data_IF_093297642109
#
_entry.id   IF_093297642109
#
_cell.length_a   1.000
_cell.length_b   1.000
_cell.length_c   1.000
_cell.angle_alpha   90.00
_cell.angle_beta   90.00
_cell.angle_gamma   90.00
#
_symmetry.space_group_name_H-M   'P 1'
#
loop_
_entity.id
_entity.type
_entity.pdbx_description
1 polymer ?
#
# COMPACT_ATOMS: atom_id res chain seq x y z
N UNK A 1 22.32 28.43 21.56
CA UNK A 1 22.16 29.01 20.10
C UNK A 1 23.07 27.88 19.55
N UNK A 2 24.28 26.58 19.97
CA UNK A 2 24.95 25.99 18.38
C UNK A 2 23.78 24.73 18.80
N UNK A 3 23.02 24.23 19.48
CA UNK A 3 22.53 23.01 19.04
C UNK A 3 21.46 23.51 18.44
N UNK A 4 20.30 24.32 18.47
CA UNK A 4 19.09 25.15 17.73
C UNK A 4 19.90 25.93 15.98
N UNK A 5 20.93 25.76 15.89
CA UNK A 5 21.92 25.73 14.82
C UNK A 5 21.74 24.89 13.86
N UNK A 6 22.34 23.65 14.45
CA UNK A 6 22.19 22.18 14.29
C UNK A 6 21.36 21.63 13.94
N UNK A 7 19.95 21.65 14.67
CA UNK A 7 18.96 21.23 14.11
C UNK A 7 18.47 21.94 13.49
N UNK A 8 18.42 23.38 12.77
CA UNK A 8 17.70 23.75 11.51
C UNK A 8 19.08 23.37 10.67
N UNK A 9 19.69 23.54 10.42
CA UNK A 9 20.69 23.33 9.33
C UNK A 9 20.47 21.68 9.13
N UNK A 10 19.84 20.36 9.73
CA UNK A 10 19.52 19.43 9.57
C UNK A 10 18.16 19.21 9.22
N UNK A 11 17.16 20.38 9.49
CA UNK A 11 16.21 20.00 8.95
C UNK A 11 16.17 20.95 7.23
N UNK A 12 17.26 21.99 7.06
CA UNK A 12 17.56 22.46 5.72
C UNK A 12 18.10 21.46 4.95
N UNK A 13 19.05 20.58 5.23
CA UNK A 13 19.75 19.34 4.68
C UNK A 13 18.36 18.34 4.39
N UNK A 14 17.44 18.00 4.87
CA UNK A 14 16.51 17.19 5.10
C UNK A 14 15.43 17.72 4.27
N UNK A 15 15.30 19.10 3.89
CA UNK A 15 14.13 19.63 2.95
C UNK A 15 15.08 19.61 1.63
N UNK A 16 16.32 19.87 1.72
CA UNK A 16 17.18 19.23 -0.31
C UNK A 16 17.13 18.18 -0.18
N UNK A 17 17.05 17.32 0.70
CA UNK A 17 17.43 15.87 0.24
C UNK A 17 16.03 15.15 -0.60
N UNK A 18 14.90 16.27 -0.64
CA UNK A 18 13.91 15.64 -1.33
C UNK A 18 13.17 16.75 -2.06
N UNK A 19 14.12 17.42 -2.38
CA UNK A 19 13.36 18.72 -3.69
C UNK A 19 13.35 17.82 -4.96
N UNK A 20 11.86 17.89 -5.15
CA UNK A 20 11.36 16.98 -6.09
C UNK A 20 10.82 15.58 -5.99
N UNK A 21 10.82 15.22 -4.90
CA UNK A 21 10.13 13.72 -4.56
C UNK A 21 9.01 13.99 -4.45
N UNK A 22 7.93 13.11 -5.28
CA UNK A 22 6.68 13.23 -5.28
C UNK A 22 6.36 12.21 -5.03
N UNK A 23 5.06 11.98 -4.04
CA UNK A 23 4.33 10.77 -4.21
C UNK A 23 3.02 10.27 -4.44
N UNK A 24 2.93 8.96 -5.51
CA UNK A 24 1.99 8.67 -5.76
C UNK A 24 1.24 6.85 -4.89
N UNK A 25 0.01 7.58 -4.25
CA UNK A 25 -0.59 6.49 -3.34
C UNK A 25 -1.48 5.88 -4.33
N UNK A 26 -1.85 4.65 -4.64
CA UNK A 26 -2.59 4.24 -5.19
C UNK A 26 -3.61 3.64 -4.42
N UNK A 27 -5.15 4.04 -4.26
CA UNK A 27 -5.75 3.42 -3.35
C UNK A 27 -7.04 3.09 -3.93
N UNK A 28 -6.84 1.44 -4.87
CA UNK A 28 -7.26 0.67 -4.91
C UNK A 28 -7.78 -0.44 -3.86
N UNK A 29 -8.75 -1.33 -4.30
CA UNK A 29 -9.03 -2.81 -3.80
C UNK A 29 -9.96 -3.02 -2.97
N UNK A 30 -10.91 -3.66 -2.63
CA UNK A 30 -12.29 -4.00 -1.68
C UNK A 30 -11.66 -4.01 -0.22
N UNK A 31 -10.86 -5.21 -0.35
CA UNK A 31 -10.28 -5.61 0.72
C UNK A 31 -11.68 -6.84 1.61
N UNK A 32 -12.01 -7.56 0.59
CA UNK A 32 -13.52 -8.21 1.07
C UNK A 32 -12.85 -9.23 1.92
N UNK A 33 -11.65 -9.65 2.26
CA UNK A 33 -10.98 -10.29 3.76
C UNK A 33 -11.28 -10.02 5.36
N UNK A 34 -11.90 -8.39 4.78
CA UNK A 34 -12.17 -7.56 6.26
C UNK A 34 -14.16 -7.66 6.26
N UNK A 35 -14.55 -7.90 5.37
CA UNK A 35 -15.89 -8.09 5.29
C UNK A 35 -16.55 -8.51 7.21
N UNK A 36 -17.55 -7.91 7.36
CA UNK A 36 -18.51 -6.75 7.05
C UNK A 36 -18.01 -5.62 7.40
N UNK A 37 -16.13 -5.60 7.75
CA UNK A 37 -16.20 -4.29 7.86
C UNK A 37 -15.92 -3.11 6.73
N UNK A 38 -14.70 -4.17 5.51
CA UNK A 38 -14.97 -3.61 4.48
C UNK A 38 -16.19 -4.01 3.58
N UNK A 39 -16.27 -3.07 2.37
CA UNK A 39 -17.70 -3.31 1.46
C UNK A 39 -17.01 -3.32 0.03
N UNK A 40 -17.96 -3.33 -1.03
CA UNK A 40 -17.50 -2.17 -1.91
C UNK A 40 -17.65 -0.85 -2.21
N UNK A 41 -18.46 -0.25 -1.72
CA UNK A 41 -18.41 1.02 -1.73
C UNK A 41 -17.57 1.74 -0.52
N UNK A 42 -17.11 0.96 0.55
CA UNK A 42 -16.47 1.62 1.63
C UNK A 42 -15.14 0.23 1.80
N UNK A 43 -14.12 0.93 0.74
CA UNK A 43 -13.35 -0.32 0.84
C UNK A 43 -12.25 -0.08 2.32
N UNK A 44 -11.06 -0.73 2.66
CA UNK A 44 -10.40 -1.26 4.00
C UNK A 44 -9.21 0.22 3.96
N UNK A 45 -9.00 0.90 3.09
CA UNK A 45 -8.05 1.79 3.03
C UNK A 45 -8.72 3.24 3.87
N UNK A 46 -10.10 3.21 3.10
CA UNK A 46 -11.18 3.95 3.90
C UNK A 46 -11.60 3.91 5.38
N UNK A 47 -10.90 2.69 5.81
CA UNK A 47 -11.34 2.49 7.41
C UNK A 47 -10.43 3.15 8.21
N UNK A 48 -10.53 3.22 9.34
CA UNK A 48 -9.61 3.06 10.47
C UNK A 48 -9.69 1.72 11.06
N UNK A 49 -8.89 0.72 10.96
CA UNK A 49 -8.68 -0.26 10.99
C UNK A 49 -8.11 -0.35 12.73
N UNK A 50 -7.24 0.65 13.19
CA UNK A 50 -6.38 0.62 14.23
C UNK A 50 -7.22 1.17 15.24
N UNK A 51 -8.02 1.75 15.11
CA UNK A 51 -9.11 2.55 16.24
C UNK A 51 -7.98 3.89 16.82
N UNK A 52 -7.02 4.55 15.41
CA UNK A 52 -6.47 5.78 15.86
C UNK A 52 -7.17 6.99 15.60
N UNK A 53 -8.41 7.29 15.11
CA UNK A 53 -8.93 8.08 14.69
C UNK A 53 -8.42 8.57 12.69
N UNK A 54 -7.67 7.68 12.55
CA UNK A 54 -7.43 7.79 11.20
C UNK A 54 -7.63 6.82 10.21
N UNK A 55 -8.31 6.87 8.66
CA UNK A 55 -8.05 5.86 7.83
C UNK A 55 -6.65 5.53 7.38
N UNK A 56 -6.31 4.25 6.86
CA UNK A 56 -5.45 3.69 6.49
C UNK A 56 -4.47 4.41 5.02
N UNK A 57 -5.64 5.01 4.18
CA UNK A 57 -5.59 6.23 3.84
C UNK A 57 -4.77 7.18 4.18
N UNK A 58 -5.53 7.86 4.60
CA UNK A 58 -5.06 9.12 5.94
C UNK A 58 -3.61 8.61 6.38
N UNK A 59 -3.21 7.89 7.43
CA UNK A 59 -2.42 7.53 7.72
C UNK A 59 -0.94 7.45 6.80
N UNK A 60 -1.29 6.91 5.21
CA UNK A 60 -0.64 7.00 4.09
C UNK A 60 -0.10 8.42 3.79
N UNK A 61 -1.20 9.22 3.56
CA UNK A 61 -0.87 10.83 3.41
C UNK A 61 0.25 11.51 4.66
N UNK A 62 -0.20 10.89 6.16
CA UNK A 62 0.29 11.94 6.58
C UNK A 62 1.76 11.46 6.88
N UNK A 63 1.99 10.22 6.31
CA UNK A 63 3.34 9.49 6.50
C UNK A 63 4.18 10.22 5.64
N UNK A 64 3.75 10.63 4.59
CA UNK A 64 4.57 11.65 3.36
C UNK A 64 4.88 12.90 4.03
N UNK A 65 4.59 13.36 5.36
CA UNK A 65 4.71 14.36 5.78
C UNK A 65 6.23 14.62 5.92
N UNK A 66 7.02 15.84 5.80
CA UNK A 66 8.62 15.70 5.77
C UNK A 66 9.60 14.99 4.95
N UNK A 67 8.69 14.41 3.64
CA UNK A 67 9.12 13.68 2.79
C UNK A 67 8.90 14.57 1.44
N UNK A 68 7.64 15.02 1.07
CA UNK A 68 7.34 16.11 0.21
C UNK A 68 5.79 16.95 0.67
N UNK A 69 6.04 17.64 0.01
CA UNK A 69 4.91 19.14 0.15
C UNK A 69 3.87 18.32 -0.27
N UNK A 70 2.21 18.41 0.39
CA UNK A 70 0.98 18.07 0.04
C UNK A 70 0.59 18.24 -1.80
N UNK A 71 0.97 19.31 -2.66
CA UNK A 71 0.73 19.46 -4.23
C UNK A 71 1.75 18.67 -4.63
N UNK A 72 2.54 18.01 -3.67
CA UNK A 72 3.51 16.76 -4.65
C UNK A 72 3.22 15.47 -4.12
N UNK A 73 1.69 14.85 -3.72
CA UNK A 73 1.16 13.93 -3.37
C UNK A 73 0.42 13.62 -3.96
N UNK A 74 -0.43 12.81 -5.22
CA UNK A 74 -1.05 12.40 -5.78
C UNK A 74 -1.78 11.06 -5.29
N UNK A 75 -3.06 10.99 -5.58
CA UNK A 75 -3.97 9.64 -5.19
C UNK A 75 -4.67 9.42 -6.44
N UNK A 76 -4.37 8.33 -6.45
CA UNK A 76 -4.97 7.30 -7.62
C UNK A 76 -6.31 6.61 -6.87
N UNK A 77 -7.47 6.69 -7.49
CA UNK A 77 -8.16 5.70 -7.04
C UNK A 77 -9.99 5.77 -8.42
N UNK A 78 -10.72 4.64 -7.99
CA UNK A 78 -11.53 4.53 -8.64
C UNK A 78 -13.00 5.60 -8.51
N UNK A 79 -13.45 5.78 -9.74
CA UNK A 79 -14.46 6.79 -9.64
C UNK A 79 -15.53 6.79 -8.73
N UNK A 80 -16.20 5.45 -7.86
CA UNK A 80 -16.87 5.19 -6.91
C UNK A 80 -16.35 5.81 -5.42
N UNK A 81 -15.33 5.58 -5.82
CA UNK A 81 -14.68 6.36 -4.00
C UNK A 81 -14.05 7.18 -4.15
N UNK A 82 -14.13 8.24 -5.36
CA UNK A 82 -12.98 9.86 -5.45
C UNK A 82 -14.01 10.83 -4.81
N UNK A 83 -15.24 10.61 -4.17
CA UNK A 83 -15.63 11.86 -3.45
C UNK A 83 -15.03 11.09 -1.94
N UNK A 84 -15.54 10.25 -1.75
CA UNK A 84 -15.19 9.38 0.09
C UNK A 84 -13.35 9.66 0.44
N UNK A 85 -12.29 9.72 -0.82
CA UNK A 85 -11.03 10.05 -0.76
C UNK A 85 -10.94 11.18 -0.85
N UNK A 86 -11.48 12.24 -1.41
CA UNK A 86 -11.60 13.54 -1.27
C UNK A 86 -11.74 14.09 0.04
N UNK A 87 -13.08 13.81 0.09
CA UNK A 87 -13.60 14.06 1.49
C UNK A 87 -12.18 13.98 2.79
N UNK A 88 -11.91 12.36 3.16
CA UNK A 88 -10.52 12.07 3.87
C UNK A 88 -9.32 12.91 3.69
N UNK A 89 -8.87 13.68 2.58
CA UNK A 89 -7.95 13.97 2.41
C UNK A 89 -7.98 15.28 1.66
N UNK A 90 -8.62 16.54 2.21
CA UNK A 90 -8.82 17.91 1.70
C UNK A 90 -7.51 18.41 0.95
N UNK A 91 -6.07 18.22 1.46
CA UNK A 91 -5.30 18.77 1.49
C UNK A 91 -4.38 18.25 0.36
N UNK A 92 -4.77 17.24 -0.20
CA UNK A 92 -4.19 17.10 -1.78
C UNK A 92 -5.33 16.51 -2.89
N UNK A 93 -6.62 17.08 -2.53
CA UNK A 93 -8.04 17.17 -3.45
C UNK A 93 -8.05 16.95 -4.82
N UNK A 94 -7.14 18.44 -4.93
CA UNK A 94 -6.66 18.56 -6.70
C UNK A 94 -5.71 17.81 -7.22
N UNK A 95 -4.62 16.73 -6.69
CA UNK A 95 -4.07 15.53 -7.29
C UNK A 95 -4.87 14.30 -6.88
N UNK A 96 -5.63 14.15 -6.77
CA UNK A 96 -6.90 12.79 -6.81
C UNK A 96 -6.94 12.48 -8.45
N UNK A 97 -6.54 11.50 -8.92
CA UNK A 97 -6.53 10.83 -10.21
C UNK A 97 -7.33 9.87 -10.40
N UNK A 98 -8.38 9.72 -11.07
CA UNK A 98 -9.74 8.90 -11.07
C UNK A 98 -9.60 7.92 -11.86
N UNK A 99 -9.39 6.71 -12.27
CA UNK A 99 -9.37 5.93 -13.11
C UNK A 99 -10.56 5.73 -13.69
N UNK A 100 -11.05 4.97 -14.57
CA UNK A 100 -12.74 4.59 -15.57
C UNK A 100 -12.94 3.42 -14.96
N UNK A 101 -11.95 2.53 -14.71
CA UNK A 101 -11.81 1.37 -14.09
C UNK A 101 -10.78 0.40 -14.13
N UNK A 102 -10.87 -0.78 -12.96
CA UNK A 102 -9.66 -1.08 -12.15
C UNK A 102 -8.90 -1.69 -13.46
N UNK A 103 -7.13 -1.52 -13.52
CA UNK A 103 -6.27 -2.28 -13.97
C UNK A 103 -5.19 -2.28 -13.76
N UNK A 104 -5.08 -2.94 -12.61
CA UNK A 104 -3.52 -3.17 -11.32
C UNK A 104 -2.92 -1.83 -11.61
N UNK A 105 -2.10 -1.98 -10.26
CA UNK A 105 -1.16 -0.98 -10.09
C UNK A 105 -0.07 -0.04 -11.37
N UNK A 106 0.19 -1.22 -12.19
CA UNK A 106 1.03 -0.97 -13.32
C UNK A 106 0.12 0.78 -13.70
N UNK A 107 -1.29 0.26 -14.42
CA UNK A 107 -1.71 1.58 -14.90
C UNK A 107 -2.40 2.78 -14.66
N UNK A 108 -2.10 2.43 -12.70
CA UNK A 108 -2.20 2.98 -11.40
C UNK A 108 -1.14 4.25 -11.86
N UNK A 109 0.13 3.87 -11.51
CA UNK A 109 0.96 4.29 -10.87
C UNK A 109 1.53 5.02 -11.94
N UNK A 110 1.87 4.24 -13.75
CA UNK A 110 2.19 4.77 -14.37
C UNK A 110 0.84 6.05 -15.04
N UNK A 111 0.28 6.42 -15.00
CA UNK A 111 -0.55 7.66 -15.30
C UNK A 111 -0.58 8.64 -14.01
N UNK A 112 0.48 8.26 -13.02
CA UNK A 112 0.38 9.01 -12.00
C UNK A 112 1.63 9.87 -12.52
N UNK A 113 2.76 9.01 -12.89
CA UNK A 113 4.03 9.36 -13.23
C UNK A 113 4.28 9.82 -14.07
N UNK A 114 3.19 9.21 -15.98
CA UNK A 114 2.78 10.27 -16.84
C UNK A 114 2.50 11.50 -17.00
N UNK A 115 1.46 12.23 -15.88
CA UNK A 115 0.83 13.53 -15.32
C UNK A 115 2.04 13.95 -14.54
N UNK A 116 2.79 13.66 -13.74
CA UNK A 116 3.71 14.29 -12.87
C UNK A 116 4.95 14.38 -14.19
N UNK A 117 5.45 14.09 -14.68
CA UNK A 117 6.19 14.24 -16.10
C UNK A 117 5.62 15.27 -16.90
N UNK A 118 4.48 15.29 -17.15
CA UNK A 118 4.37 16.20 -18.20
C UNK A 118 4.12 17.90 -17.12
N UNK A 119 3.64 17.71 -16.21
CA UNK A 119 3.40 18.84 -15.24
C UNK A 119 5.09 19.50 -15.32
N UNK A 120 5.71 18.68 -14.67
CA UNK A 120 7.10 19.23 -13.85
C UNK A 120 8.69 18.72 -14.58
N UNK A 121 8.46 17.64 -15.33
CA UNK A 121 9.41 17.18 -16.09
C UNK A 121 10.29 16.04 -15.23
N UNK A 122 10.93 15.26 -16.01
CA UNK A 122 12.04 14.21 -14.64
C UNK A 122 11.99 14.41 -13.06
N UNK A 123 11.01 13.16 -12.24
CA UNK A 123 10.95 13.77 -10.95
C UNK A 123 11.08 12.53 -10.65
N UNK A 124 11.56 12.54 -9.50
CA UNK A 124 11.66 11.16 -8.47
C UNK A 124 10.35 11.03 -7.99
N UNK A 125 9.67 9.61 -7.74
CA UNK A 125 8.20 9.70 -7.81
C UNK A 125 8.14 8.26 -6.39
N UNK A 126 7.27 8.15 -5.60
CA UNK A 126 7.64 6.80 -4.94
C UNK A 126 5.98 6.39 -4.65
N UNK A 127 5.76 5.18 -5.27
CA UNK A 127 4.47 4.84 -5.00
C UNK A 127 3.74 3.88 -3.68
N UNK A 128 3.57 4.11 -2.47
CA UNK A 128 2.81 3.55 -1.56
C UNK A 128 1.74 3.61 -1.59
N UNK A 129 0.96 2.25 -1.02
CA UNK A 129 -0.19 1.75 -1.23
C UNK A 129 -0.89 2.49 -0.19
N UNK A 130 -2.08 2.47 -0.16
CA UNK A 130 -3.09 3.33 0.72
C UNK A 130 -3.70 2.39 2.08
N UNK A 131 -3.06 1.43 2.01
CA UNK A 131 -4.08 0.09 2.69
C UNK A 131 -2.69 -0.88 3.64
N UNK A 132 -1.58 -0.06 3.30
CA UNK A 132 -0.52 -0.81 4.37
C UNK A 132 -0.69 0.06 6.03
N UNK A 133 0.55 -0.76 7.28
CA UNK A 133 0.41 -0.12 7.94
C UNK A 133 1.84 -0.32 7.91
N UNK A 134 2.21 1.06 8.14
CA UNK A 134 3.49 0.98 8.73
C UNK A 134 3.84 1.49 10.00
N UNK A 135 5.00 1.10 10.90
CA UNK A 135 5.42 2.05 12.20
C UNK A 135 6.81 2.36 12.24
N UNK A 136 7.44 3.07 13.18
CA UNK A 136 8.30 3.41 12.61
C UNK A 136 8.89 4.65 12.08
N UNK A 137 7.94 5.81 11.71
CA UNK A 137 8.52 6.92 10.79
C UNK A 137 9.86 7.11 10.28
N UNK A 138 10.50 7.25 11.48
CA UNK A 138 11.66 8.07 11.23
C UNK A 138 12.91 6.94 10.35
N UNK A 139 12.57 5.31 10.26
CA UNK A 139 12.93 4.68 9.83
C UNK A 139 12.89 4.09 8.71
N UNK A 140 11.00 4.83 8.43
CA UNK A 140 10.24 5.15 6.79
C UNK A 140 11.02 5.58 6.21
N UNK A 141 10.79 6.97 6.60
CA UNK A 141 11.90 8.07 6.10
C UNK A 141 13.29 7.87 5.83
N UNK A 142 14.00 7.56 6.42
CA UNK A 142 15.04 7.30 5.98
C UNK A 142 15.49 6.20 4.83
N UNK A 143 14.33 5.19 4.82
CA UNK A 143 14.27 4.54 3.71
C UNK A 143 13.94 4.80 2.73
N UNK A 144 12.83 5.84 2.65
CA UNK A 144 12.75 5.96 1.58
C UNK A 144 13.32 7.51 0.74
N UNK A 145 14.41 8.04 1.78
CA UNK A 145 15.73 8.84 1.22
C UNK A 145 16.77 8.20 0.27
N UNK A 146 16.90 7.06 1.60
CA UNK A 146 17.38 6.16 0.64
C UNK A 146 17.59 5.62 -0.89
N UNK A 147 16.41 5.34 -1.05
CA UNK A 147 15.45 4.67 -2.12
C UNK A 147 15.68 5.92 -2.72
N UNK A 148 15.17 7.10 -2.70
CA UNK A 148 15.32 8.23 -3.73
C UNK A 148 16.80 8.37 -4.47
N UNK A 149 17.71 8.41 -3.44
CA UNK A 149 19.09 8.65 -3.24
C UNK A 149 19.36 7.53 -4.87
N UNK A 150 19.39 6.21 -4.95
CA UNK A 150 19.44 5.09 -5.94
C UNK A 150 18.81 5.16 -6.94
N UNK A 151 17.67 6.31 -7.26
CA UNK A 151 16.55 6.55 -8.38
C UNK A 151 17.05 7.30 -8.73
N UNK A 152 17.77 8.27 -8.16
CA UNK A 152 18.64 9.26 -9.11
C UNK A 152 19.70 8.82 -9.74
N UNK A 153 20.46 7.61 -9.64
CA UNK A 153 20.73 7.05 -9.67
C UNK A 153 20.22 6.10 -11.75
N UNK A 154 19.18 6.48 -11.56
CA UNK A 154 17.85 5.58 -12.76
C UNK A 154 17.83 3.96 -12.05
N UNK A 155 17.99 3.87 -10.95
CA UNK A 155 17.50 2.61 -10.39
C UNK A 155 15.77 2.51 -10.32
N UNK A 156 15.30 1.34 -10.95
CA UNK A 156 13.88 1.28 -10.33
C UNK A 156 14.08 0.79 -8.86
N UNK A 157 13.41 1.35 -7.73
CA UNK A 157 14.35 0.60 -6.26
C UNK A 157 12.93 0.18 -5.35
N UNK A 158 12.75 -1.07 -5.17
CA UNK A 158 12.04 -1.43 -4.36
C UNK A 158 12.33 -1.30 -2.68
N UNK A 159 11.10 -1.57 -1.79
CA UNK A 159 11.66 -1.64 0.06
C UNK A 159 11.47 -2.80 0.08
N UNK A 160 12.48 -3.60 0.82
CA UNK A 160 12.88 -5.02 0.82
C UNK A 160 12.34 -5.11 2.68
N UNK A 161 11.08 -5.88 2.86
CA UNK A 161 10.92 -6.16 3.84
C UNK A 161 11.07 -7.19 4.50
N UNK A 162 11.73 -7.81 5.88
CA UNK A 162 12.41 -8.72 6.29
C UNK A 162 11.16 -9.84 6.09
N UNK A 163 11.41 -11.10 5.40
CA UNK A 163 10.26 -12.12 5.61
C UNK A 163 10.20 -12.80 6.67
N UNK A 164 9.32 -13.15 7.68
CA UNK A 164 8.86 -13.87 8.75
C UNK A 164 8.99 -15.05 8.82
N UNK A 165 8.37 -15.27 7.66
CA UNK A 165 7.62 -16.80 7.57
C UNK A 165 7.58 -16.97 6.07
N UNK A 166 7.17 -18.44 5.47
CA UNK A 166 7.02 -17.97 4.12
C UNK A 166 5.69 -17.64 3.60
N UNK A 167 4.99 -16.95 2.44
CA UNK A 167 4.07 -16.35 2.17
C UNK A 167 4.29 -16.84 0.64
N UNK A 168 2.93 -17.23 0.32
CA UNK A 168 2.14 -17.02 -1.56
C UNK A 168 1.60 -15.67 -2.04
N UNK A 169 1.52 -14.56 -0.88
CA UNK A 169 0.75 -13.74 -0.95
C UNK A 169 1.95 -12.44 -1.46
N UNK A 170 2.80 -12.60 -1.30
CA UNK A 170 3.80 -11.71 -1.20
C UNK A 170 4.98 -11.89 -2.23
N UNK A 171 5.32 -10.85 -3.08
CA UNK A 171 6.74 -10.98 -4.12
C UNK A 171 8.02 -11.02 -3.28
N UNK A 172 9.04 -11.65 -3.60
CA UNK A 172 10.10 -12.26 -3.38
C UNK A 172 11.29 -11.38 -4.12
N UNK A 173 12.33 -10.73 -2.83
CA UNK A 173 13.27 -9.85 -3.66
C UNK A 173 14.57 -10.53 -2.80
N UNK A 174 15.48 -10.99 -4.29
CA UNK A 174 17.10 -11.60 -3.49
C UNK A 174 17.58 -9.94 -3.53
N UNK A 175 18.06 -9.86 -2.38
CA UNK A 175 18.72 -9.17 -2.62
C UNK A 175 20.99 -9.03 -2.75
N UNK A 176 21.44 -8.51 -3.22
CA UNK A 176 22.72 -8.76 -3.79
C UNK A 176 23.95 -7.55 -3.32
N UNK A 177 24.98 -7.53 -3.53
CA UNK A 177 25.75 -6.56 -3.13
C UNK A 177 25.44 -4.89 -3.04
N UNK A 178 26.29 -4.37 -2.12
CA UNK A 178 25.39 -2.99 -1.81
C UNK A 178 25.84 -2.54 -2.91
N UNK A 179 24.82 -1.36 -3.11
CA UNK A 179 25.11 -0.21 -4.03
C UNK A 179 26.07 1.01 -3.84
N UNK A 180 26.35 1.30 -2.47
CA UNK A 180 27.18 1.94 -2.16
C UNK A 180 27.65 1.53 -0.79
N UNK A 181 29.04 2.14 -0.79
CA UNK A 181 29.84 1.62 0.52
C UNK A 181 29.94 2.32 1.76
N UNK A 182 28.86 3.87 1.22
CA UNK A 182 29.05 4.64 2.65
C UNK A 182 28.03 4.02 3.83
N UNK A 183 29.02 4.69 5.05
CA UNK A 183 28.22 3.70 6.46
C UNK A 183 26.72 4.20 6.61
N UNK A 184 26.30 3.42 6.58
CA UNK A 184 24.62 3.27 6.94
C UNK A 184 23.78 2.93 5.16
N UNK A 185 24.49 2.54 4.44
CA UNK A 185 23.43 2.41 3.05
C UNK A 185 22.92 0.93 3.14
N UNK A 186 21.80 0.84 2.87
CA UNK A 186 20.90 -0.13 3.26
C UNK A 186 20.45 -0.45 1.68
N UNK A 187 20.86 0.25 0.74
CA UNK A 187 20.39 0.01 -0.77
C UNK A 187 21.41 -1.47 -1.16
N UNK A 188 21.14 -2.00 -1.78
CA UNK A 188 21.71 -3.63 -2.87
C UNK A 188 20.95 -3.52 -4.45
N UNK A 189 22.05 -3.81 -4.83
CA UNK A 189 21.35 -4.75 -6.05
C UNK A 189 20.08 -5.68 -5.93
N UNK A 190 19.35 -6.07 -6.70
CA UNK A 190 18.33 -7.02 -7.04
C UNK A 190 18.94 -7.99 -7.88
N UNK A 191 19.07 -9.17 -7.06
CA UNK A 191 19.98 -10.32 -8.01
C UNK A 191 18.60 -11.20 -8.58
N UNK A 192 17.56 -11.29 -8.28
CA UNK A 192 16.37 -11.73 -8.65
C UNK A 192 15.27 -10.74 -7.89
N UNK A 193 14.21 -10.68 -8.90
CA UNK A 193 12.45 -10.64 -8.28
C UNK A 193 11.86 -11.62 -9.00
N UNK A 194 10.88 -11.86 -7.39
CA UNK A 194 9.83 -12.74 -7.64
C UNK A 194 8.47 -12.41 -7.64
N UNK A 195 6.92 -11.82 -8.12
CA UNK A 195 6.07 -12.08 -7.68
C UNK A 195 5.25 -13.71 -7.62
N UNK A 196 5.00 -13.74 -6.06
CA UNK A 196 4.03 -14.39 -5.48
C UNK A 196 4.62 -15.98 -5.83
N UNK A 197 5.64 -16.53 -5.51
CA UNK A 197 6.35 -17.98 -5.65
C UNK A 197 5.27 -18.36 -4.91
N UNK A 198 5.22 -20.52 -5.50
CA UNK A 198 4.72 -21.18 -4.46
C UNK A 198 4.93 -21.32 -3.40
N UNK A 199 4.58 -22.38 -2.52
CA UNK A 199 5.50 -22.49 -1.26
C UNK A 199 6.56 -23.01 -0.69
N UNK A 200 6.75 -24.07 -2.39
CA UNK A 200 8.21 -24.83 -1.79
C UNK A 200 8.96 -23.66 -2.17
N UNK A 201 8.86 -23.10 -2.98
CA UNK A 201 9.58 -21.84 -3.19
C UNK A 201 10.00 -20.60 -2.67
N UNK A 202 8.53 -20.50 -1.59
CA UNK A 202 9.05 -19.20 -0.73
C UNK A 202 9.44 -19.92 0.57
N UNK A 203 9.22 -21.37 1.21
CA UNK A 203 10.50 -21.89 2.13
C UNK A 203 11.64 -21.59 1.80
N UNK A 204 12.44 -22.32 0.44
CA UNK A 204 13.61 -21.99 -0.02
C UNK A 204 14.09 -20.42 0.38
N UNK A 205 13.53 -19.75 -0.11
CA UNK A 205 13.49 -18.25 0.16
C UNK A 205 13.97 -17.70 1.27
N UNK A 206 13.47 -18.24 1.82
CA UNK A 206 13.40 -18.05 3.44
C UNK A 206 14.34 -18.61 4.02
N UNK A 207 14.53 -19.42 3.99
CA UNK A 207 16.07 -20.27 4.63
C UNK A 207 17.35 -20.41 3.96
N UNK A 208 17.73 -19.07 3.36
CA UNK A 208 18.77 -18.75 2.71
C UNK A 208 18.53 -17.17 3.31
N UNK A 209 17.54 -16.99 4.18
CA UNK A 209 17.84 -15.32 5.05
C UNK A 209 18.43 -14.56 3.66
N UNK A 210 18.43 -14.27 2.48
CA UNK A 210 18.98 -13.58 1.60
C UNK A 210 17.33 -12.93 0.40
N UNK A 211 16.33 -13.17 1.20
CA UNK A 211 15.07 -12.60 0.15
C UNK A 211 14.57 -11.74 1.06
N UNK A 212 14.49 -10.95 0.71
CA UNK A 212 12.70 -9.57 1.69
C UNK A 212 11.65 -9.51 0.76
N UNK A 213 10.79 -9.60 1.37
CA UNK A 213 9.41 -9.43 0.69
C UNK A 213 9.63 -7.92 0.21
N UNK A 214 8.98 -8.19 -1.11
CA UNK A 214 8.33 -6.81 -1.93
C UNK A 214 7.03 -6.06 -1.37
N UNK A 215 7.30 -5.06 -0.66
CA UNK A 215 6.40 -4.47 -0.15
C UNK A 215 5.09 -3.57 -0.92
N UNK A 216 5.36 -3.87 -2.47
CA UNK A 216 4.64 -3.11 -3.41
C UNK A 216 4.97 -1.76 -3.22
N UNK A 217 6.44 -1.24 -2.77
CA UNK A 217 6.71 0.08 -2.85
C UNK A 217 7.67 0.50 -4.04
N UNK A 218 7.60 1.47 -4.28
CA UNK A 218 8.36 1.71 -6.02
C UNK A 218 8.85 2.85 -5.71
N UNK A 219 10.19 3.34 -6.11
CA UNK A 219 10.95 4.39 -5.80
C UNK A 219 11.56 4.65 -7.40
N UNK A 220 11.21 5.65 -7.97
CA UNK A 220 11.88 5.80 -9.46
C UNK A 220 11.77 6.98 -10.24
N UNK A 221 12.25 7.39 -10.56
CA UNK A 221 12.47 8.50 -11.71
C UNK A 221 11.58 8.25 -12.92
N UNK A 222 10.77 9.74 -13.11
CA UNK A 222 9.60 9.08 -14.10
C UNK A 222 9.92 8.85 -15.57
N UNK A 223 10.89 9.66 -15.89
CA UNK A 223 12.04 9.29 -17.27
C UNK A 223 12.44 8.10 -17.17
N UNK A 224 13.07 7.43 -16.53
CA UNK A 224 13.33 6.01 -16.15
C UNK A 224 12.08 5.00 -16.28
N UNK A 225 10.83 5.35 -15.48
CA UNK A 225 9.96 4.30 -15.57
C UNK A 225 9.23 4.33 -17.12
N UNK A 226 9.00 5.81 -17.53
CA UNK A 226 8.19 5.79 -18.71
C UNK A 226 9.42 5.01 -20.12
N UNK A 227 10.51 5.44 -20.02
CA UNK A 227 11.79 4.05 -20.52
C UNK A 227 11.57 3.07 -21.00
N UNK A 228 11.08 2.35 -19.37
CA UNK A 228 10.85 0.69 -19.06
C UNK A 228 10.18 0.51 -19.85
N UNK A 229 8.85 1.30 -19.61
CA UNK A 229 7.14 1.16 -20.26
C UNK A 229 7.10 0.90 -21.54
N UNK A 230 8.18 1.95 -22.14
CA UNK A 230 8.11 2.46 -23.69
C UNK A 230 8.66 0.86 -24.22
N UNK A 231 9.95 0.17 -23.85
CA UNK A 231 10.36 -0.55 -24.28
C UNK A 231 9.58 -1.92 -24.21
N UNK A 232 9.23 -2.20 -23.03
CA UNK A 232 8.25 -3.80 -22.48
C UNK A 232 7.04 -3.42 -22.69
N UNK A 233 6.09 -2.17 -22.57
CA UNK A 233 4.49 -2.18 -22.97
C UNK A 233 4.70 -1.32 -23.65
N UNK A 234 5.21 -0.64 -25.18
CA UNK A 234 4.98 0.56 -25.57
C UNK A 234 3.47 0.70 -25.56
N UNK A 235 2.52 -0.15 -26.12
CA UNK A 235 0.95 0.34 -26.16
C UNK A 235 0.54 0.67 -24.96
N UNK A 236 0.78 0.42 -23.71
CA UNK A 236 0.42 1.19 -22.30
C UNK A 236 1.45 2.30 -22.15
N UNK A 237 2.51 2.17 -22.60
CA UNK A 237 3.43 3.92 -23.02
C UNK A 237 2.16 4.77 -23.21
N UNK A 238 2.10 4.60 -24.34
CA UNK A 238 1.89 5.36 -25.74
C UNK A 238 0.36 6.13 -25.02
N UNK A 239 -0.54 4.82 -24.46
CA UNK A 239 -1.79 5.53 -23.63
C UNK A 239 -1.19 6.81 -22.84
N UNK A 240 -0.65 6.06 -21.69
CA UNK A 240 -0.61 6.71 -20.75
C UNK A 240 0.08 8.22 -21.07
N UNK A 241 1.02 8.22 -21.79
CA UNK A 241 1.52 9.47 -22.25
C UNK A 241 0.21 10.15 -22.57
N UNK A 242 -0.38 9.83 -24.05
CA UNK A 242 -1.49 10.11 -24.43
C UNK A 242 -2.64 11.11 -23.44
N UNK A 243 -3.05 10.42 -22.34
CA UNK A 243 -3.58 10.43 -20.94
C UNK A 243 -3.24 11.86 -20.40
N UNK A 244 -1.66 12.20 -20.46
CA UNK A 244 -1.00 12.76 -19.81
C UNK A 244 -1.08 13.96 -20.42
N UNK A 245 -0.87 14.05 -21.66
CA UNK A 245 -1.11 15.30 -22.83
C UNK A 245 -2.45 16.19 -22.47
N UNK A 246 -3.54 15.77 -21.76
CA UNK A 246 -5.13 16.17 -22.28
C UNK A 246 -5.17 15.98 -20.44
N UNK A 247 -4.54 15.73 -19.73
CA UNK A 247 -4.81 15.67 -18.52
C UNK A 247 -5.72 17.07 -17.71
N UNK A 248 -4.97 17.83 -17.82
CA UNK A 248 -5.25 19.43 -17.55
C UNK A 248 -6.10 20.42 -18.18
N UNK A 249 -6.99 19.38 -19.18
CA UNK A 249 -7.47 20.00 -20.53
C UNK A 249 -9.50 19.44 -20.30
N UNK A 250 -10.07 19.87 -21.21
CA UNK A 250 -11.31 19.35 -21.27
C UNK A 250 -11.43 18.07 -21.79
N UNK A 251 -10.56 17.93 -22.62
CA UNK A 251 -10.26 16.72 -23.59
C UNK A 251 -10.31 15.38 -22.33
N UNK A 252 -9.65 15.91 -21.43
CA UNK A 252 -9.68 14.55 -20.24
C UNK A 252 -10.33 12.98 -20.29
N UNK A 253 -11.72 13.58 -20.42
CA UNK A 253 -12.58 12.71 -19.90
C UNK A 253 -12.97 11.65 -20.94
N UNK A 254 -13.14 12.18 -22.24
CA UNK A 254 -13.08 11.66 -23.86
C UNK A 254 -12.04 10.95 -23.58
N UNK A 255 -10.70 11.36 -23.72
CA UNK A 255 -9.45 10.65 -23.99
C UNK A 255 -9.37 9.27 -22.61
N UNK A 256 -9.88 9.38 -21.34
CA UNK A 256 -9.82 8.68 -20.64
C UNK A 256 -11.17 7.23 -21.00
N UNK A 257 -12.27 7.84 -21.45
CA UNK A 257 -13.12 6.87 -21.91
C UNK A 257 -12.66 5.93 -22.86
N UNK A 258 -11.96 7.19 -24.06
CA UNK A 258 -11.39 6.29 -25.65
C UNK A 258 -10.42 5.03 -24.94
N UNK A 259 -9.27 5.30 -24.60
CA UNK A 259 -7.94 5.00 -24.21
C UNK A 259 -7.57 4.09 -22.85
N UNK A 260 -8.19 4.50 -21.76
CA UNK A 260 -8.62 3.65 -20.75
C UNK A 260 -8.97 1.99 -20.73
N UNK A 261 -9.94 1.68 -21.67
CA UNK A 261 -10.21 0.72 -21.57
C UNK A 261 -9.34 -0.75 -22.16
N UNK A 262 -8.77 0.02 -22.92
CA UNK A 262 -7.40 -0.42 -23.85
C UNK A 262 -6.21 -1.06 -22.97
N UNK A 263 -6.18 -0.47 -21.66
CA UNK A 263 -4.48 -0.77 -20.98
C UNK A 263 -5.08 -2.23 -20.30
N UNK A 264 -4.29 -2.81 -20.89
CA UNK A 264 -3.59 -4.45 -20.03
C UNK A 264 -3.98 -3.91 -18.64
N UNK A 265 -4.50 -5.39 -18.13
CA UNK A 265 -4.58 -5.46 -16.50
C UNK A 265 -3.75 -5.93 -16.16
N UNK A 266 -2.51 -5.49 -15.23
CA UNK A 266 -1.59 -6.09 -14.38
C UNK A 266 -0.44 -5.17 -13.46
N UNK A 267 0.10 -5.90 -12.55
CA UNK A 267 0.74 -4.97 -11.97
C UNK A 267 1.90 -4.76 -12.23
N UNK A 268 2.62 -3.81 -11.44
CA UNK A 268 3.99 -3.04 -11.75
C UNK A 268 4.93 -4.53 -11.77
N UNK A 269 4.71 -4.98 -10.60
CA UNK A 269 5.88 -6.16 -9.99
C UNK A 269 6.49 -7.51 -11.38
N UNK A 270 5.24 -7.35 -12.18
CA UNK A 270 5.09 -8.50 -13.09
C UNK A 270 5.51 -7.36 -14.42
N UNK A 271 4.74 -6.58 -14.26
CA UNK A 271 5.01 -5.84 -16.14
C UNK A 271 6.47 -5.19 -16.37
N UNK A 272 7.17 -4.92 -15.37
CA UNK A 272 8.37 -3.35 -15.10
C UNK A 272 9.12 -4.25 -14.02
N UNK A 273 8.86 -4.19 -12.85
CA UNK A 273 10.15 -4.97 -11.88
C UNK A 273 10.82 -6.07 -11.78
N UNK A 274 9.85 -7.02 -12.18
CA UNK A 274 10.66 -8.43 -12.77
C UNK A 274 11.40 -8.37 -14.07
N UNK A 275 11.22 -7.94 -15.13
CA UNK A 275 12.03 -7.36 -16.27
C UNK A 275 12.92 -6.49 -16.00
N UNK A 276 13.22 -5.41 -15.44
CA UNK A 276 14.32 -4.73 -15.30
C UNK A 276 15.09 -4.57 -14.12
N UNK A 277 14.67 -5.69 -13.09
CA UNK A 277 15.68 -6.34 -12.21
C UNK A 277 16.25 -7.49 -12.76
N UNK A 278 16.00 -8.29 -13.75
CA UNK A 278 16.45 -9.42 -14.52
C UNK A 278 17.60 -8.56 -15.61
N UNK A 279 17.36 -6.93 -15.62
CA UNK A 279 18.35 -6.35 -16.54
C UNK A 279 19.65 -5.81 -15.81
N UNK A 280 19.25 -6.07 -14.46
CA UNK A 280 20.75 -5.23 -13.49
C UNK A 280 20.10 -3.75 -12.91
N UNK A 281 19.12 -3.44 -13.58
CA UNK A 281 18.40 -2.41 -13.41
C UNK A 281 17.79 -1.53 -12.66
N UNK A 282 17.47 -2.82 -11.35
CA UNK A 282 16.66 -2.40 -10.27
C UNK A 282 17.49 -2.76 -8.88
N UNK A 283 17.42 -2.02 -7.69
CA UNK A 283 17.81 -1.86 -7.09
C UNK A 283 16.47 -2.35 -5.46
N UNK A 284 17.15 -2.21 -3.83
CA UNK A 284 16.50 -2.87 -3.07
C UNK A 284 16.91 -1.94 -1.75
N UNK A 285 16.17 -1.28 -1.14
CA UNK A 285 16.38 -0.80 -0.03
C UNK A 285 15.96 -1.66 1.54
N UNK A 286 16.83 -1.75 2.11
CA UNK A 286 16.31 -2.42 3.53
C UNK A 286 15.41 -2.44 4.38
N UNK A 287 14.62 -2.63 4.61
CA UNK A 287 13.70 -1.55 5.55
C UNK A 287 13.95 -1.67 7.08
N UNK A 288 13.78 -0.49 7.68
CA UNK A 288 14.19 -0.79 8.81
C UNK A 288 13.20 -0.52 9.74
N UNK A 289 11.85 -0.51 9.00
CA UNK A 289 10.55 0.20 10.12
C UNK A 289 9.57 -1.40 9.89
N UNK A 290 8.79 -1.58 10.70
CA UNK A 290 7.46 -1.97 10.76
C UNK A 290 6.56 -2.06 9.76
N UNK A 291 6.38 -3.07 9.03
CA UNK A 291 5.18 -3.16 7.90
C UNK A 291 3.88 -4.50 7.76
N UNK A 292 3.00 -3.89 7.45
CA UNK A 292 1.45 -5.39 7.24
C UNK A 292 0.76 -4.88 6.27
N UNK A 293 0.38 -5.63 5.28
CA UNK A 293 -0.38 -5.22 4.06
C UNK A 293 -2.28 -5.54 4.55
N UNK A 294 -2.39 -5.58 6.03
CA UNK A 294 -3.59 -6.17 6.71
C UNK A 294 -4.31 -6.94 5.64
N UNK A 295 -4.13 -8.36 5.74
CA UNK A 295 -4.24 -8.80 4.21
C UNK A 295 -6.07 -9.69 5.34
N UNK A 296 -6.04 -9.47 6.56
CA UNK A 296 -6.97 -10.40 6.86
C UNK A 296 -7.44 -10.41 8.25
N UNK A 297 -7.75 -10.63 9.42
CA UNK A 297 -8.35 -10.17 10.40
C UNK A 297 -7.31 -10.92 11.53
N UNK A 298 -6.64 -12.12 11.19
CA UNK A 298 -5.72 -12.76 11.59
C UNK A 298 -4.38 -11.70 11.91
N UNK A 299 -3.90 -11.16 10.72
CA UNK A 299 -2.89 -9.66 10.41
C UNK A 299 -3.48 -8.65 11.48
N UNK A 300 -4.74 -8.04 10.88
CA UNK A 300 -5.57 -7.08 11.74
C UNK A 300 -4.77 -7.34 13.48
N UNK A 301 -5.22 -8.48 13.79
CA UNK A 301 -5.31 -9.10 15.49
C UNK A 301 -3.77 -8.67 15.96
N UNK A 302 -2.75 -9.01 14.87
CA UNK A 302 -1.64 -8.75 15.39
C UNK A 302 -0.92 -7.21 15.44
N UNK A 303 -1.64 -6.35 14.71
CA UNK A 303 -1.66 -4.71 15.03
C UNK A 303 -2.56 -4.33 16.22
N UNK A 304 -3.50 -4.74 16.32
CA UNK A 304 -4.18 -3.76 17.57
C UNK A 304 -3.78 -4.39 18.90
N UNK A 305 -3.61 -3.61 19.67
CA UNK A 305 -3.01 -3.79 21.08
C UNK A 305 -4.49 -4.54 22.35
N UNK A 306 -3.76 -5.05 22.78
CA UNK A 306 -4.76 -5.98 23.76
C UNK A 306 -4.97 -5.51 25.06
N UNK A 307 -6.53 -5.69 24.95
CA UNK A 307 -7.34 -5.30 25.65
C UNK A 307 -7.25 -5.71 27.95
N UNK A 308 -6.59 -7.28 27.27
CA UNK A 308 -6.43 -7.66 28.52
C UNK A 308 -5.29 -8.21 28.41
N UNK A 309 -5.20 -9.32 29.33
CA UNK A 309 -3.87 -10.33 29.28
C UNK A 309 -3.94 -11.42 28.70
N UNK A 310 -5.11 -12.36 28.58
CA UNK A 310 -5.53 -13.18 27.73
C UNK A 310 -4.89 -12.97 26.17
N UNK A 311 -4.65 -11.63 25.69
CA UNK A 311 -4.75 -11.13 24.57
C UNK A 311 -5.61 -10.98 23.54
N UNK A 312 -6.97 -10.79 23.82
CA UNK A 312 -8.07 -9.72 23.08
C UNK A 312 -7.85 -8.87 22.60
N UNK A 313 -8.52 -8.79 21.72
CA UNK A 313 -8.91 -7.32 20.92
C UNK A 313 -10.04 -6.78 20.95
N UNK A 314 -10.24 -5.46 20.83
CA UNK A 314 -11.29 -5.41 20.36
C UNK A 314 -11.73 -3.73 19.36
N UNK A 315 -12.84 -3.85 18.82
CA UNK A 315 -12.68 -2.47 17.82
C UNK A 315 -13.96 -1.96 18.02
N UNK A 316 -14.42 -0.40 18.00
CA UNK A 316 -15.23 -0.08 18.33
C UNK A 316 -15.34 0.29 20.02
N UNK A 317 -16.52 0.30 20.52
CA UNK A 317 -17.13 0.53 21.97
C UNK A 317 -17.19 -0.56 22.43
N UNK A 318 -15.70 -0.85 22.95
CA UNK A 318 -15.29 -2.34 24.27
C UNK A 318 -15.94 -2.44 25.32
N UNK A 319 -16.56 -1.23 25.67
CA UNK A 319 -18.00 -1.39 26.80
C UNK A 319 -19.21 -2.08 27.03
N UNK A 320 -19.68 -2.07 25.21
CA UNK A 320 -20.27 -2.96 24.71
C UNK A 320 -19.66 -4.63 24.90
N UNK A 321 -18.57 -5.08 25.41
CA UNK A 321 -17.87 -6.63 24.98
C UNK A 321 -17.89 -7.06 26.26
N UNK A 322 -18.52 -8.47 26.40
CA UNK A 322 -18.36 -9.60 27.88
C UNK A 322 -17.87 -10.50 27.19
N UNK A 323 -17.07 -11.00 28.22
CA UNK A 323 -15.99 -12.04 27.86
C UNK A 323 -16.11 -13.05 29.43
N UNK A 324 -16.24 -14.37 28.75
CA UNK A 324 -15.90 -15.46 29.92
C UNK A 324 -15.03 -16.67 29.43
N UNK A 325 -13.54 -16.53 29.67
CA UNK A 325 -13.03 -18.30 29.44
C UNK A 325 -12.76 -17.77 28.21
N UNK A 326 -12.34 -16.57 27.53
CA UNK A 326 -11.99 -16.08 26.09
C UNK A 326 -10.41 -15.49 26.39
N UNK A 327 -9.66 -16.18 25.08
CA UNK A 327 -8.58 -15.48 24.83
C UNK A 327 -8.37 -15.70 23.10
N UNK A 328 -7.10 -14.19 22.95
CA UNK A 328 -6.52 -14.34 21.64
C UNK A 328 -8.17 -13.85 20.54
N UNK A 329 -9.14 -13.73 21.29
CA UNK A 329 -9.90 -13.31 20.06
C UNK A 329 -10.10 -11.49 19.87
N UNK A 330 -10.50 -11.53 18.75
CA UNK A 330 -11.26 -10.22 17.74
C UNK A 330 -12.74 -9.68 18.00
N UNK A 331 -13.23 -8.93 18.75
CA UNK A 331 -14.60 -8.62 19.16
C UNK A 331 -14.78 -7.08 18.35
N UNK A 332 -15.78 -6.67 17.51
CA UNK A 332 -16.16 -5.14 17.20
C UNK A 332 -17.14 -5.66 17.87
N UNK A 333 -17.47 -4.20 18.61
CA UNK A 333 -18.64 -3.91 19.08
C UNK A 333 -18.98 -2.30 18.08
N UNK A 334 -19.41 -2.12 16.70
CA UNK A 334 -19.22 -1.05 16.01
C UNK A 334 -21.08 -0.53 16.19
N UNK A 335 -22.04 -2.11 15.99
CA UNK A 335 -23.27 -1.36 15.85
C UNK A 335 -23.95 -1.02 16.86
N UNK A 336 -23.23 -0.36 18.07
CA UNK A 336 -24.25 -0.24 19.40
C UNK A 336 -24.81 -1.63 20.28
N UNK A 337 -24.77 -2.64 19.62
CA UNK A 337 -24.87 -4.07 20.33
C UNK A 337 -24.02 -4.67 21.67
N UNK A 338 -24.72 -5.53 22.66
CA UNK A 338 -23.98 -5.98 23.16
C UNK A 338 -23.61 -6.90 22.66
N UNK A 339 -22.34 -7.89 22.76
CA UNK A 339 -21.39 -8.75 21.87
C UNK A 339 -21.18 -9.61 23.08
N UNK A 340 -21.37 -10.72 23.79
CA UNK A 340 -20.99 -12.03 25.05
C UNK A 340 -20.08 -13.03 23.78
N UNK A 341 -19.25 -13.11 24.34
CA UNK A 341 -18.47 -14.61 23.96
C UNK A 341 -17.87 -15.20 25.22
N UNK A 342 -18.37 -16.17 24.86
CA UNK A 342 -18.44 -17.01 26.15
C UNK A 342 -17.35 -18.52 25.61
N UNK A 343 -16.28 -18.99 26.54
CA UNK A 343 -15.54 -20.06 26.58
C UNK A 343 -14.73 -20.59 24.97
N UNK A 344 -15.14 -19.51 24.11
CA UNK A 344 -14.45 -19.44 22.62
C UNK A 344 -13.49 -19.00 22.18
N UNK A 345 -12.27 -19.15 21.97
CA UNK A 345 -10.95 -18.77 21.72
C UNK A 345 -10.47 -18.52 20.59
N UNK A 346 -9.70 -17.38 20.52
CA UNK A 346 -9.62 -17.23 18.69
C UNK A 346 -10.51 -16.64 17.72
N UNK A 347 -11.59 -16.57 18.23
CA UNK A 347 -12.85 -16.19 17.95
C UNK A 347 -12.70 -14.96 17.09
N UNK A 348 -12.95 -14.52 15.78
CA UNK A 348 -13.49 -13.21 15.58
C UNK A 348 -14.87 -12.56 15.19
N UNK A 349 -14.90 -11.80 16.03
CA UNK A 349 -16.97 -11.17 15.92
C UNK A 349 -17.12 -10.37 15.82
N UNK A 350 -17.56 -9.68 14.42
CA UNK A 350 -17.81 -8.42 13.68
C UNK A 350 -18.55 -8.21 13.72
N UNK A 351 -19.36 -7.26 14.71
CA UNK A 351 -20.38 -6.56 14.96
C UNK A 351 -21.00 -5.07 13.85
N UNK A 352 -21.47 -5.67 12.54
CA UNK A 352 -21.85 -4.14 12.03
C UNK A 352 -23.18 -3.64 12.18
N UNK A 353 -23.79 -2.17 11.90
CA UNK A 353 -25.16 -2.14 11.58
C UNK A 353 -25.93 -3.10 11.11
N UNK A 354 -25.73 -3.71 9.97
CA UNK A 354 -26.42 -4.02 8.65
C UNK A 354 -25.90 -6.05 8.54
N UNK A 355 -24.44 -6.67 9.15
CA UNK A 355 -24.33 -7.84 9.04
C UNK A 355 -23.22 -7.96 9.69
N UNK A 356 -23.25 -9.30 10.88
CA UNK A 356 -22.55 -10.11 11.57
C UNK A 356 -21.91 -11.24 11.01
N UNK A 357 -20.32 -11.19 11.38
CA UNK A 357 -19.14 -12.41 11.20
C UNK A 357 -19.38 -12.62 11.87
N UNK A 358 -19.02 -13.76 12.27
CA UNK A 358 -18.03 -15.10 13.41
C UNK A 358 -17.17 -16.32 12.48
N UNK A 359 -16.50 -16.04 12.89
CA UNK A 359 -15.46 -17.29 12.17
C UNK A 359 -14.25 -17.05 13.07
N UNK A 360 -13.02 -18.15 12.91
CA UNK A 360 -12.08 -18.15 13.70
C UNK A 360 -10.84 -17.56 13.02
N UNK A 361 -9.61 -17.01 14.09
CA UNK A 361 -8.70 -16.52 13.00
C UNK A 361 -7.84 -17.43 12.42
N UNK A 362 -7.99 -18.72 12.29
CA UNK A 362 -7.62 -20.25 11.36
C UNK A 362 -8.31 -19.76 9.98
N UNK A 363 -9.36 -19.07 10.50
CA UNK A 363 -10.32 -19.55 8.99
C UNK A 363 -10.52 -17.79 8.43
N UNK A 364 -9.93 -16.87 9.03
CA UNK A 364 -9.79 -15.65 8.50
C UNK A 364 -9.77 -15.39 6.88
N UNK A 365 -8.78 -16.07 6.32
CA UNK A 365 -8.55 -15.62 4.83
C UNK A 365 -9.81 -16.43 4.16
N UNK A 366 -10.35 -17.41 4.79
CA UNK A 366 -11.67 -17.78 4.19
C UNK A 366 -13.44 -17.03 3.83
N UNK A 367 -12.74 -15.86 4.57
CA UNK A 367 -13.71 -14.60 4.23
C UNK A 367 -14.44 -14.09 3.43
N UNK A 368 -13.39 -14.06 2.34
CA UNK A 368 -13.95 -13.48 0.92
C UNK A 368 -14.80 -14.51 0.22
N UNK A 369 -14.94 -15.44 0.70
CA UNK A 369 -15.37 -17.12 -0.19
C UNK A 369 -16.96 -16.83 0.65
N UNK A 370 -17.08 -16.20 2.03
CA UNK A 370 -18.48 -15.67 2.38
C UNK A 370 -18.90 -14.81 1.50
N UNK A 371 -17.83 -13.78 1.43
CA UNK A 371 -18.42 -12.64 0.67
C UNK A 371 -19.43 -13.44 -0.80
N UNK A 372 -18.84 -13.78 -1.22
CA UNK A 372 -18.96 -14.44 -2.51
C UNK A 372 -20.22 -15.39 -2.42
N UNK A 373 -20.46 -15.70 -1.23
CA UNK A 373 -21.60 -16.64 -0.49
C UNK A 373 -22.72 -15.59 -0.24
N UNK A 374 -22.51 -14.31 0.14
CA UNK A 374 -24.17 -13.48 0.42
C UNK A 374 -23.97 -13.05 -0.55
N UNK A 375 -23.16 -11.82 -1.58
CA UNK A 375 -24.16 -11.80 -2.88
C UNK A 375 -24.84 -12.79 -3.69
N UNK A 376 -24.48 -14.04 -3.59
CA UNK A 376 -25.62 -15.34 -4.35
C UNK A 376 -26.80 -15.36 -3.62
N UNK A 377 -27.12 -15.58 -2.38
CA UNK A 377 -27.70 -16.12 -1.11
C UNK A 377 -28.60 -15.12 -0.80
N UNK A 378 -28.23 -13.96 -0.84
CA UNK A 378 -28.96 -12.38 -0.22
C UNK A 378 -28.18 -11.57 -0.58
N UNK A 379 -29.06 -10.90 -2.45
CA UNK A 379 -28.86 -10.27 -3.38
C UNK A 379 -28.91 -8.49 -2.95
N UNK A 380 -29.90 -8.77 -1.88
CA UNK A 380 -29.48 -7.08 -1.20
C UNK A 380 -28.68 -7.10 0.14
N UNK A 381 -28.15 -7.79 0.28
CA UNK A 381 -27.19 -7.69 1.84
C UNK A 381 -25.75 -6.92 0.93
N UNK A 382 -25.30 -6.10 1.94
CA UNK A 382 -23.82 -5.23 1.33
C UNK A 382 -23.17 -6.08 1.44
N UNK A 383 -22.34 -6.49 0.90
CA UNK A 383 -21.22 -6.68 0.20
C UNK A 383 -19.63 -5.78 -0.08
#
# INVERSE_FOLDING_TARGET
MDLLCRYAGRMDDLRSAFDGFTAIIPAGGAGTRLWPLSRQDRPKFLLDLLGSGRSLLQATVDRMDGLCAPDRIFVVTGGAHAPAVRAQVPSVAHNVLVESAPRDSMAAIGLAAAVVHHRHGPTVVGSFAADHVIRGLDEFHETVRQAIEAAHHGYLVTIGIPATRPSTAFGYVRSGEKLSDQPGSRARHVEAFKEKPDAETAMQYLATGKYRWNAGMFVVRTDVLLGHLQRIKPEMHDILTQLATVWDTDGRDEAMSRLWPQLEKVPIDVAIAEPVAAEGKAAIVLAGFGWDDVGDFNSLAALLPSVDRAGNKALGNSSLIVRDGVAGSIVSASAGRVVAVLGLDDVVVIDTPDAVLVTTRARAQAVKDIVTMVAADVPDAPV
#
